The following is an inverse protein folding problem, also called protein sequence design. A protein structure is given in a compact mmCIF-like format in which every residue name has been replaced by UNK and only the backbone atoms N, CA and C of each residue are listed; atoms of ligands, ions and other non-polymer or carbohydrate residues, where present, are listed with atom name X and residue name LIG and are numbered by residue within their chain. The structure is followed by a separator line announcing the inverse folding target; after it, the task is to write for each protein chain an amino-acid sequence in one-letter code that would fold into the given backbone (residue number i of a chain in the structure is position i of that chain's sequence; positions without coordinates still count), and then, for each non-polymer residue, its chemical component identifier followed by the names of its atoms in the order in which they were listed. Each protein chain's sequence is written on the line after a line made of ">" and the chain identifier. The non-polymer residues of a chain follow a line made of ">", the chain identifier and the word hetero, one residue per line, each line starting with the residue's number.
data_IF_407613349877
#
_entry.id   IF_407613349877
#
_cell.length_a   1.000
_cell.length_b   1.000
_cell.length_c   1.000
_cell.angle_alpha   90.00
_cell.angle_beta   90.00
_cell.angle_gamma   90.00
#
_symmetry.space_group_name_H-M   'P 1'
#
loop_
_entity.id
_entity.type
_entity.pdbx_description
1 polymer ?
#
# COMPACT_ATOMS: atom_id res chain seq x y z
N UNK A 1 -40.64 9.50 -12.03
CA UNK A 1 -39.60 9.32 -11.89
C UNK A 1 -38.65 8.22 -11.20
N UNK A 2 -39.30 7.12 -10.70
CA UNK A 2 -39.15 5.57 -10.31
C UNK A 2 -38.98 4.59 -11.10
N UNK A 3 -39.43 4.48 -12.38
CA UNK A 3 -39.64 3.42 -13.20
C UNK A 3 -38.08 2.53 -13.72
N UNK A 4 -37.21 2.85 -13.23
CA UNK A 4 -35.60 2.70 -13.87
C UNK A 4 -34.96 2.56 -12.47
N UNK A 5 -35.17 2.81 -11.37
CA UNK A 5 -34.64 2.87 -10.05
C UNK A 5 -33.91 1.32 -9.75
N UNK A 6 -32.33 0.94 -9.66
CA UNK A 6 -32.15 -0.47 -9.71
C UNK A 6 -31.96 -1.13 -10.77
N UNK A 7 -31.94 -0.38 -12.00
CA UNK A 7 -31.86 -0.70 -13.63
C UNK A 7 -30.05 -0.23 -13.39
N UNK A 8 -29.10 -1.39 -13.70
CA UNK A 8 -27.76 -0.88 -14.40
C UNK A 8 -27.89 -1.79 -15.74
N UNK A 9 -27.52 -0.49 -16.19
CA UNK A 9 -27.24 -0.60 -18.25
C UNK A 9 -25.47 -0.59 -18.43
N UNK A 10 -24.96 -1.47 -18.94
CA UNK A 10 -23.75 -1.56 -19.27
C UNK A 10 -23.73 -1.21 -20.76
N UNK A 11 -22.91 -0.46 -21.08
CA UNK A 11 -22.73 0.24 -22.35
C UNK A 11 -21.05 -0.25 -23.40
N UNK A 12 -20.74 -0.84 -24.06
CA UNK A 12 -19.28 -1.21 -24.51
C UNK A 12 -19.53 -1.53 -26.40
N UNK A 13 -18.51 -0.60 -26.64
CA UNK A 13 -18.20 -0.34 -27.95
C UNK A 13 -17.70 -1.23 -28.86
N UNK A 14 -16.84 -2.05 -27.95
CA UNK A 14 -16.70 -3.29 -28.54
C UNK A 14 -17.81 -4.53 -27.93
N UNK A 15 -17.69 -5.60 -28.98
CA UNK A 15 -18.51 -6.90 -29.38
C UNK A 15 -18.20 -8.05 -28.37
N UNK A 16 -18.59 -8.11 -27.13
CA UNK A 16 -18.34 -9.53 -26.62
C UNK A 16 -19.47 -10.38 -25.78
N UNK A 17 -19.49 -10.88 -25.42
CA UNK A 17 -20.22 -12.07 -24.57
C UNK A 17 -20.72 -11.08 -23.27
N UNK A 18 -22.10 -11.25 -23.08
CA UNK A 18 -22.54 -10.73 -22.23
C UNK A 18 -22.47 -10.53 -20.86
N UNK A 19 -21.81 -11.92 -20.36
CA UNK A 19 -21.06 -12.30 -19.00
C UNK A 19 -19.45 -11.92 -19.04
N UNK A 20 -19.00 -11.72 -20.05
CA UNK A 20 -17.73 -11.40 -19.96
C UNK A 20 -17.65 -9.76 -19.53
N UNK A 21 -18.13 -9.21 -20.55
CA UNK A 21 -18.79 -7.63 -20.35
C UNK A 21 -19.36 -7.18 -18.98
N UNK A 22 -19.93 -7.89 -18.28
CA UNK A 22 -20.67 -8.09 -16.87
C UNK A 22 -19.05 -7.60 -15.81
N UNK A 23 -18.70 -8.95 -15.92
CA UNK A 23 -17.16 -9.33 -15.73
C UNK A 23 -16.43 -8.29 -15.37
N UNK A 24 -16.26 -7.88 -16.59
CA UNK A 24 -15.09 -6.46 -16.96
C UNK A 24 -15.81 -5.52 -16.21
N UNK A 25 -17.10 -5.14 -16.09
CA UNK A 25 -17.60 -3.86 -15.48
C UNK A 25 -16.97 -4.13 -14.15
N UNK A 26 -17.28 -4.97 -13.84
CA UNK A 26 -16.86 -5.39 -12.32
C UNK A 26 -15.90 -5.37 -12.01
N UNK A 27 -14.85 -5.69 -12.62
CA UNK A 27 -13.42 -5.56 -12.72
C UNK A 27 -13.09 -4.41 -12.09
N UNK A 28 -13.68 -3.20 -12.33
CA UNK A 28 -13.24 -2.38 -12.26
C UNK A 28 -13.14 -1.61 -10.58
N UNK A 29 -14.36 -2.62 -9.33
CA UNK A 29 -14.01 -2.59 -8.05
C UNK A 29 -12.24 -2.62 -8.07
N UNK A 30 -11.93 -3.28 -8.01
CA UNK A 30 -10.39 -4.15 -8.04
C UNK A 30 -9.80 -2.44 -8.08
N UNK A 31 -9.62 -1.52 -9.09
CA UNK A 31 -9.41 -0.43 -9.41
C UNK A 31 -9.87 0.75 -7.89
N UNK A 32 -11.34 1.00 -7.55
CA UNK A 32 -11.86 1.36 -6.44
C UNK A 32 -11.53 1.30 -5.41
N UNK A 33 -10.70 -0.02 -5.25
CA UNK A 33 -10.50 -0.45 -3.79
C UNK A 33 -9.23 -0.16 -3.61
N UNK A 34 -8.61 0.08 -4.63
CA UNK A 34 -7.15 0.81 -4.56
C UNK A 34 -6.76 2.30 -4.41
N UNK A 35 -7.98 2.57 -5.41
CA UNK A 35 -8.52 4.63 -5.14
C UNK A 35 -8.33 4.70 -3.25
N UNK A 36 -9.43 3.26 -2.27
CA UNK A 36 -9.90 3.57 -1.21
C UNK A 36 -8.68 3.43 -0.57
N UNK A 37 -7.62 2.04 -0.52
CA UNK A 37 -6.40 2.05 0.31
C UNK A 37 -5.65 2.83 0.06
N UNK A 38 -5.21 3.99 -0.84
CA UNK A 38 -4.59 4.89 -0.99
C UNK A 38 -4.98 6.03 -0.09
N UNK A 39 -6.28 5.92 0.20
CA UNK A 39 -7.01 7.81 0.93
C UNK A 39 -6.92 7.10 2.05
N UNK A 40 -6.96 5.52 2.46
CA UNK A 40 -6.98 5.47 4.48
C UNK A 40 -5.08 5.00 4.65
N UNK A 41 -5.25 3.58 4.38
CA UNK A 41 -3.84 3.35 4.26
C UNK A 41 -2.58 3.88 4.32
N UNK A 42 -1.88 4.90 3.02
CA UNK A 42 -1.41 5.25 2.14
C UNK A 42 -1.49 7.08 2.85
N UNK A 43 -2.74 7.27 3.28
CA UNK A 43 -2.98 8.52 3.85
C UNK A 43 -3.00 10.04 2.69
N UNK A 44 -2.64 8.77 1.09
CA UNK A 44 -2.26 9.85 -0.11
C UNK A 44 -3.61 11.14 -0.64
N UNK A 45 -4.37 11.18 0.41
CA UNK A 45 -5.90 12.33 -0.16
C UNK A 45 -4.92 13.64 -0.93
N UNK A 46 -5.28 13.95 -2.26
CA UNK A 46 -5.16 14.86 -2.72
C UNK A 46 -5.49 16.26 -2.27
N UNK A 47 -4.49 17.24 -1.94
CA UNK A 47 -5.21 18.33 -0.73
C UNK A 47 -4.83 19.20 -2.30
N UNK A 48 -6.06 19.69 -2.42
CA UNK A 48 -5.55 21.07 -3.25
C UNK A 48 -5.17 21.01 -4.75
N UNK A 49 -5.27 20.00 -4.89
CA UNK A 49 -4.26 20.27 -6.35
C UNK A 49 -4.88 20.44 -7.86
N UNK A 50 -4.76 21.64 -7.98
CA UNK A 50 -5.61 22.51 -9.27
C UNK A 50 -4.64 22.46 -10.31
N UNK A 51 -3.29 22.52 -10.64
CA UNK A 51 -2.32 22.68 -11.45
C UNK A 51 -1.97 21.25 -11.81
N UNK A 52 -2.11 21.13 -13.43
CA UNK A 52 -2.25 19.55 -14.18
C UNK A 52 -0.97 19.14 -13.80
N UNK A 53 0.10 19.62 -13.98
CA UNK A 53 1.34 18.89 -13.46
C UNK A 53 1.63 18.89 -12.11
N UNK A 54 0.60 19.04 -10.76
CA UNK A 54 0.70 18.70 -9.74
C UNK A 54 0.02 17.85 -9.49
N UNK A 55 -1.53 17.26 -9.81
CA UNK A 55 -1.93 16.01 -10.24
C UNK A 55 -1.75 14.98 -10.74
N UNK A 56 -0.32 15.34 -12.45
CA UNK A 56 0.15 14.03 -12.59
C UNK A 56 0.92 13.44 -11.46
N UNK A 57 2.04 14.39 -11.02
CA UNK A 57 2.89 14.06 -9.89
C UNK A 57 1.97 13.15 -8.74
N UNK A 58 1.12 13.83 -8.13
CA UNK A 58 0.01 13.15 -7.11
C UNK A 58 -0.05 11.77 -7.64
N UNK A 59 -0.58 11.87 -8.64
CA UNK A 59 -1.37 10.16 -9.35
C UNK A 59 -0.06 9.36 -9.31
N UNK A 60 0.95 9.94 -9.85
CA UNK A 60 2.06 9.08 -9.78
C UNK A 60 3.04 8.28 -8.71
N UNK A 61 2.89 9.28 -7.42
CA UNK A 61 3.30 9.09 -6.45
C UNK A 61 2.67 8.19 -5.51
N UNK A 62 1.45 8.03 -6.05
CA UNK A 62 0.03 7.11 -5.64
C UNK A 62 0.40 5.64 -6.24
N UNK A 63 0.52 6.19 -7.31
CA UNK A 63 0.69 4.59 -8.46
C UNK A 63 1.92 3.86 -7.33
N UNK A 64 2.55 4.53 -6.99
CA UNK A 64 4.39 3.79 -6.40
C UNK A 64 3.85 3.40 -5.45
N UNK A 65 3.09 3.99 -4.40
CA UNK A 65 2.52 4.06 -3.17
C UNK A 65 1.90 2.05 -3.03
N UNK A 66 0.93 2.21 -3.93
CA UNK A 66 -0.03 0.96 -4.19
C UNK A 66 0.55 0.10 -4.62
N UNK A 67 1.84 0.06 -5.84
CA UNK A 67 2.15 -0.99 -5.87
C UNK A 67 3.04 -1.24 -4.84
N UNK A 68 4.13 -0.68 -4.04
CA UNK A 68 4.59 -1.29 -3.25
C UNK A 68 3.36 -1.82 -1.91
N UNK A 69 2.36 -1.16 -1.53
CA UNK A 69 1.11 -1.98 -0.79
C UNK A 69 0.94 -3.53 -1.38
N UNK A 70 0.74 -3.34 -2.72
CA UNK A 70 0.29 -4.69 -3.27
C UNK A 70 2.06 -5.92 -3.22
N UNK A 71 2.81 -5.44 -3.70
CA UNK A 71 4.56 -6.31 -3.05
C UNK A 71 3.97 -6.98 -1.73
N UNK A 72 4.32 -5.74 -0.97
CA UNK A 72 4.31 -6.37 0.24
C UNK A 72 2.83 -7.08 0.54
N UNK A 73 1.74 -6.60 0.26
CA UNK A 73 0.72 -7.92 0.20
C UNK A 73 0.94 -9.40 -0.27
N UNK A 74 1.57 -9.41 -1.68
CA UNK A 74 2.14 -10.67 -2.00
C UNK A 74 2.63 -11.35 -0.93
N UNK A 75 3.58 -10.25 -0.77
CA UNK A 75 5.35 -11.00 -0.03
C UNK A 75 4.14 -11.69 1.73
N UNK A 76 3.14 -10.92 2.08
CA UNK A 76 2.73 -11.53 3.03
C UNK A 76 1.60 -12.74 2.93
N UNK A 77 1.35 -12.98 1.91
CA UNK A 77 0.34 -14.08 1.81
C UNK A 77 0.75 -15.42 2.33
N UNK A 78 1.62 -15.87 2.89
CA UNK A 78 2.18 -16.87 3.76
C UNK A 78 1.70 -16.33 5.56
N UNK A 79 1.80 -15.52 5.75
CA UNK A 79 1.34 -14.78 6.75
C UNK A 79 -0.16 -14.73 7.62
N UNK A 80 -1.21 -14.68 6.16
CA UNK A 80 -2.39 -14.12 5.88
C UNK A 80 -2.43 -12.60 6.56
N UNK A 81 -1.52 -11.98 6.50
CA UNK A 81 -1.88 -10.50 7.46
C UNK A 81 -2.29 -9.41 6.11
N UNK A 82 -3.04 -8.78 6.94
CA UNK A 82 -3.04 -7.14 6.59
C UNK A 82 -2.30 -6.62 6.15
N UNK A 83 -1.56 -5.49 5.19
CA UNK A 83 -0.79 -4.85 4.97
C UNK A 83 -0.97 -3.65 5.66
N UNK A 84 -2.28 -3.19 6.43
CA UNK A 84 -2.65 -2.20 7.12
C UNK A 84 -1.41 -3.14 8.05
N UNK A 85 -2.44 -3.67 9.12
CA UNK A 85 -1.69 -4.50 10.19
C UNK A 85 -0.53 -4.59 10.02
N UNK A 86 0.28 -4.78 9.44
CA UNK A 86 1.93 -5.24 8.73
C UNK A 86 2.51 -3.76 9.21
N UNK A 87 2.05 -2.82 8.43
CA UNK A 87 2.55 -1.28 8.87
C UNK A 87 2.53 -1.01 9.99
N UNK A 88 1.49 -1.00 10.57
CA UNK A 88 0.96 -0.70 11.90
C UNK A 88 2.29 -1.31 12.86
N UNK A 89 2.38 -2.45 12.89
CA UNK A 89 3.14 -2.79 13.65
C UNK A 89 4.48 -2.75 13.23
N UNK A 90 5.29 -2.42 12.39
CA UNK A 90 6.19 -2.08 11.93
C UNK A 90 6.60 -0.86 11.73
N UNK A 91 5.42 -0.05 12.12
CA UNK A 91 5.83 1.73 12.30
C UNK A 91 6.24 1.97 14.19
N UNK A 92 5.78 0.69 14.74
CA UNK A 92 6.06 0.73 16.35
C UNK A 92 7.97 0.32 16.74
N UNK A 93 8.16 0.05 15.48
CA UNK A 93 9.95 -0.12 14.73
C UNK A 93 10.61 1.12 15.04
N UNK A 94 11.61 1.37 16.20
CA UNK A 94 12.45 2.49 15.72
C UNK A 94 13.96 2.22 16.09
N UNK A 95 15.12 2.96 15.17
CA UNK A 95 16.28 2.58 15.60
C UNK A 95 16.90 3.91 16.45
N UNK A 96 17.84 3.65 17.37
CA UNK A 96 18.47 4.59 18.22
C UNK A 96 19.54 4.74 17.24
N UNK A 97 20.13 6.19 17.33
CA UNK A 97 21.11 6.73 16.64
C UNK A 97 21.67 7.35 17.94
N UNK A 98 22.95 6.90 18.70
CA UNK A 98 24.05 7.66 19.56
C UNK A 98 25.03 7.84 19.15
N UNK A 99 25.50 9.23 18.57
CA UNK A 99 26.41 10.39 18.35
C UNK A 99 27.54 10.76 19.31
N UNK A 100 28.40 10.59 19.68
CA UNK A 100 29.37 11.47 20.66
C UNK A 100 29.74 11.80 20.19
N UNK A 101 29.22 13.66 20.45
CA UNK A 101 30.09 14.87 19.99
C UNK A 101 31.77 14.86 20.40
N UNK A 102 31.73 14.35 21.57
CA UNK A 102 33.96 14.29 21.93
C UNK A 102 34.38 13.31 21.45
N UNK A 103 33.92 11.82 21.29
CA UNK A 103 34.65 11.06 20.76
C UNK A 103 34.63 10.27 19.14
N UNK A 104 33.63 10.77 18.86
CA UNK A 104 33.33 10.44 17.17
C UNK A 104 32.81 9.73 17.02
N UNK A 105 32.47 8.60 17.85
CA UNK A 105 31.71 6.78 17.67
C UNK A 105 30.10 7.48 17.64
N UNK A 106 29.61 6.80 16.45
CA UNK A 106 28.57 6.43 15.90
C UNK A 106 27.77 5.44 16.36
N UNK A 107 26.78 4.99 17.28
CA UNK A 107 26.31 3.62 17.76
C UNK A 107 24.99 3.82 17.39
N UNK A 108 24.60 2.91 16.30
CA UNK A 108 23.39 2.89 15.62
C UNK A 108 22.83 1.36 16.48
N UNK A 109 21.80 1.33 17.06
CA UNK A 109 21.28 0.20 17.45
C UNK A 109 19.63 0.40 17.35
N UNK A 110 19.25 -1.30 16.85
CA UNK A 110 17.48 -1.55 16.51
C UNK A 110 17.48 -1.72 17.97
N UNK A 111 15.85 -1.57 18.21
CA UNK A 111 15.73 -2.01 19.18
C UNK A 111 15.53 -3.31 19.53
N UNK A 112 15.46 -4.40 20.37
CA UNK A 112 14.45 -5.66 20.44
C UNK A 112 13.26 -5.87 20.12
N UNK A 113 13.18 -6.26 18.74
CA UNK A 113 11.99 -6.85 17.73
C UNK A 113 11.07 -7.62 18.44
N UNK A 114 9.77 -7.65 18.54
CA UNK A 114 9.03 -8.59 18.59
C UNK A 114 8.88 -9.86 17.60
N UNK A 115 8.39 -10.75 18.46
CA UNK A 115 8.33 -12.20 16.97
C UNK A 115 7.37 -12.03 16.69
N UNK A 116 6.42 -11.33 16.24
CA UNK A 116 5.87 -10.72 15.08
C UNK A 116 6.39 -10.22 14.47
N UNK A 117 6.85 -9.13 14.60
CA UNK A 117 7.67 -8.28 13.37
C UNK A 117 9.28 -8.87 13.23
N UNK A 118 9.59 -9.80 13.90
CA UNK A 118 10.60 -10.67 13.24
C UNK A 118 10.22 -11.83 12.16
N UNK A 119 9.37 -12.07 12.35
CA UNK A 119 8.08 -12.92 11.42
C UNK A 119 7.52 -12.18 9.74
N UNK A 120 6.90 -10.79 10.18
CA UNK A 120 6.98 -10.29 8.88
C UNK A 120 8.00 -10.04 8.79
N UNK A 121 9.60 -9.28 9.20
CA UNK A 121 10.65 -8.98 8.20
C UNK A 121 11.40 -10.19 7.38
N UNK A 122 11.23 -11.12 8.05
CA UNK A 122 11.61 -12.82 7.31
C UNK A 122 11.05 -12.66 6.23
N UNK A 123 9.77 -12.95 6.23
CA UNK A 123 8.78 -12.81 4.72
C UNK A 123 8.77 -11.94 3.65
N UNK A 124 9.28 -10.53 4.45
CA UNK A 124 8.94 -10.00 3.09
C UNK A 124 10.31 -9.91 2.56
N UNK A 125 11.91 -9.54 3.37
CA UNK A 125 12.63 -9.69 3.08
C UNK A 125 13.86 -10.09 3.86
N UNK A 126 15.06 -11.50 4.24
CA UNK A 126 15.83 -11.90 5.16
C UNK A 126 16.72 -10.80 5.59
N UNK A 127 16.80 -10.16 4.43
CA UNK A 127 18.49 -9.00 4.32
C UNK A 127 17.73 -8.39 5.33
N UNK A 128 16.65 -7.55 5.41
CA UNK A 128 16.16 -6.55 6.41
C UNK A 128 16.39 -7.23 7.99
N UNK A 129 17.06 -8.20 7.95
CA UNK A 129 17.07 -9.00 9.48
C UNK A 129 18.85 -8.67 9.87
N UNK A 130 19.66 -8.59 8.41
CA UNK A 130 21.32 -7.93 8.74
C UNK A 130 21.24 -6.57 8.92
N UNK A 131 21.07 -5.97 10.15
CA UNK A 131 21.70 -5.06 10.62
C UNK A 131 23.05 -5.29 10.57
N UNK A 132 23.88 -4.94 9.70
CA UNK A 132 24.98 -4.68 10.21
C UNK A 132 25.88 -3.96 11.36
N UNK A 133 26.21 -4.80 12.06
CA UNK A 133 27.18 -4.59 13.02
C UNK A 133 28.44 -3.94 12.82
#
# INVERSE_FOLDING_TARGET
>A
AEEFDGYSCIFSTRPRPKVELVRLYFDKDVVEKAFRSLKGVVKLQPIRHWLAQRVTAHVFICYLAYLLLSLLKFRLRPLALSPQQTLDELHTMYKVYLRDAKHGFQISRVVTLSKKQEAILKTIDRKLLKAEN
#
